data_IF_851523954966
#
_entry.id   IF_851523954966
#
_cell.length_a   1.000
_cell.length_b   1.000
_cell.length_c   1.000
_cell.angle_alpha   90.00
_cell.angle_beta   90.00
_cell.angle_gamma   90.00
#
_symmetry.space_group_name_H-M   'P 1'
#
loop_
_entity.id
_entity.type
_entity.pdbx_description
1 polymer ?
#
# COMPACT_ATOMS: atom_id res chain seq x y z
N UNK A 1 -6.37 37.28 1.45
CA UNK A 1 -5.40 37.45 0.53
C UNK A 1 -3.85 36.88 0.87
N UNK A 2 -4.21 35.49 0.40
CA UNK A 2 -2.54 35.14 0.78
C UNK A 2 -1.55 35.86 0.13
N UNK A 3 -0.58 35.97 1.00
CA UNK A 3 0.46 36.57 0.52
C UNK A 3 1.55 35.99 -0.60
N UNK A 4 2.07 36.18 -1.34
CA UNK A 4 2.72 35.45 -2.39
C UNK A 4 4.09 34.58 -1.78
N UNK A 5 5.08 35.20 -0.71
CA UNK A 5 5.21 34.66 -0.28
C UNK A 5 5.11 33.28 0.91
N UNK A 6 3.64 33.40 1.26
CA UNK A 6 3.36 32.56 2.01
C UNK A 6 2.87 31.39 1.35
N UNK A 7 2.26 32.00 0.23
CA UNK A 7 1.93 30.75 -1.30
C UNK A 7 3.15 30.29 -1.51
N UNK A 8 4.37 30.77 -1.83
CA UNK A 8 5.74 29.94 -1.79
C UNK A 8 6.62 29.40 -1.30
N UNK A 9 6.32 29.59 0.46
CA UNK A 9 6.58 28.78 1.53
C UNK A 9 5.91 27.55 1.54
N UNK A 10 4.56 27.46 1.53
CA UNK A 10 3.94 26.28 1.32
C UNK A 10 4.07 25.72 0.33
N UNK A 11 4.30 26.02 -1.07
CA UNK A 11 4.67 25.54 -2.42
C UNK A 11 6.34 24.97 -1.72
N UNK A 12 7.38 25.34 -1.45
CA UNK A 12 8.52 24.28 -1.14
C UNK A 12 8.77 23.44 -0.44
N UNK A 13 7.57 23.81 0.72
CA UNK A 13 7.40 22.97 1.88
C UNK A 13 6.83 21.31 1.00
N UNK A 14 5.93 21.74 0.27
CA UNK A 14 4.52 20.43 -0.01
C UNK A 14 5.87 19.89 -1.96
N UNK A 15 7.09 20.55 -2.34
CA UNK A 15 7.60 20.22 -3.03
C UNK A 15 8.60 19.56 -2.38
N UNK A 16 9.48 19.50 -1.16
CA UNK A 16 10.38 18.89 -0.67
C UNK A 16 9.55 17.22 0.03
N UNK A 17 8.31 16.95 0.39
CA UNK A 17 7.59 16.22 0.59
C UNK A 17 7.89 14.90 -0.41
N UNK A 18 8.13 15.26 -2.15
CA UNK A 18 8.05 14.35 -2.66
C UNK A 18 9.04 13.11 -2.78
N UNK A 19 10.15 14.11 -3.10
CA UNK A 19 11.64 13.09 -2.90
C UNK A 19 12.15 12.74 -1.77
N UNK A 20 11.54 12.91 -0.40
CA UNK A 20 11.92 12.26 0.80
C UNK A 20 10.70 11.19 0.91
N UNK A 21 9.79 11.21 0.25
CA UNK A 21 8.73 9.92 0.37
C UNK A 21 9.68 8.95 -0.70
N UNK A 22 9.81 9.60 -1.87
CA UNK A 22 10.44 8.52 -2.63
C UNK A 22 11.30 7.73 -2.20
N UNK A 23 12.43 8.28 -2.03
CA UNK A 23 13.65 8.38 -1.12
C UNK A 23 13.94 7.30 -0.15
N UNK A 24 13.35 7.60 0.60
CA UNK A 24 12.91 6.23 2.06
C UNK A 24 12.02 5.26 1.43
N UNK A 25 10.74 5.18 0.49
CA UNK A 25 10.48 4.26 -0.03
C UNK A 25 11.12 3.50 -1.10
N UNK A 26 12.24 3.78 -1.56
CA UNK A 26 13.23 2.94 -2.16
C UNK A 26 14.20 2.44 -1.51
N UNK A 27 14.56 3.10 -0.59
CA UNK A 27 15.56 2.58 0.54
C UNK A 27 14.90 1.15 1.56
N UNK A 28 13.36 1.83 1.66
CA UNK A 28 13.02 0.59 2.48
C UNK A 28 12.33 -0.48 1.99
N UNK A 29 12.12 -0.46 0.78
CA UNK A 29 12.10 -1.64 -0.45
C UNK A 29 13.32 -2.50 -0.14
N UNK A 30 14.19 -1.24 -0.91
CA UNK A 30 16.17 -2.04 -1.06
C UNK A 30 16.17 -3.20 0.71
N UNK A 31 16.09 -2.78 1.13
CA UNK A 31 16.40 -3.41 3.16
C UNK A 31 15.56 -4.89 2.81
N UNK A 32 14.13 -4.98 2.14
CA UNK A 32 13.44 -5.83 2.39
C UNK A 32 13.70 -7.16 1.11
N UNK A 33 14.11 -6.84 0.13
CA UNK A 33 15.01 -7.11 -0.83
C UNK A 33 15.78 -8.37 -0.44
N UNK A 34 17.18 -7.50 -0.16
CA UNK A 34 18.33 -7.60 0.59
C UNK A 34 18.24 -8.68 2.17
N UNK A 35 17.21 -8.54 2.79
CA UNK A 35 16.75 -9.49 3.57
C UNK A 35 15.87 -10.97 3.35
N UNK A 36 15.35 -11.07 2.11
CA UNK A 36 14.25 -11.96 1.56
C UNK A 36 15.45 -12.89 0.53
N UNK A 37 16.36 -12.76 0.75
CA UNK A 37 17.82 -13.20 -0.32
C UNK A 37 17.28 -14.58 -0.66
N UNK A 38 16.54 -15.97 0.49
CA UNK A 38 15.90 -16.95 0.42
C UNK A 38 14.48 -17.47 -0.38
N UNK A 39 14.13 -16.04 -1.27
CA UNK A 39 13.32 -16.16 -1.73
C UNK A 39 12.87 -16.10 -3.05
N UNK A 40 13.75 -15.99 -3.87
CA UNK A 40 13.45 -15.32 -5.14
C UNK A 40 12.14 -16.21 -5.83
N UNK A 41 11.73 -15.29 -6.44
CA UNK A 41 10.75 -15.23 -7.36
C UNK A 41 11.98 -14.90 -8.74
N UNK A 42 12.21 -15.49 -9.50
CA UNK A 42 12.57 -15.44 -10.75
C UNK A 42 12.22 -14.02 -11.34
N UNK A 43 12.54 -13.02 -11.58
CA UNK A 43 12.35 -11.55 -11.89
C UNK A 43 12.62 -11.35 -13.16
N UNK A 44 11.65 -10.17 -14.02
CA UNK A 44 10.82 -9.68 -15.55
C UNK A 44 12.61 -10.15 -16.41
N UNK A 45 12.92 -10.90 -16.96
CA UNK A 45 14.22 -11.00 -18.04
C UNK A 45 14.49 -12.39 -17.76
N UNK A 46 14.78 -13.80 -17.04
CA UNK A 46 15.42 -14.44 -16.75
C UNK A 46 14.80 -16.01 -16.49
N UNK A 47 13.13 -15.92 -16.32
CA UNK A 47 12.90 -17.42 -16.33
C UNK A 47 12.85 -17.83 -17.81
N UNK A 48 14.07 -18.55 -17.68
CA UNK A 48 14.11 -19.36 -19.17
C UNK A 48 13.73 -20.74 -19.43
N UNK A 49 12.22 -20.43 -20.45
CA UNK A 49 11.69 -21.59 -19.85
C UNK A 49 12.38 -22.85 -21.28
N UNK A 50 12.38 -22.42 -22.33
CA UNK A 50 13.74 -23.41 -23.18
C UNK A 50 14.37 -22.66 -24.54
N UNK A 51 15.47 -22.88 -24.63
CA UNK A 51 15.81 -22.67 -26.11
C UNK A 51 14.75 -23.43 -27.46
N UNK A 52 14.56 -22.44 -28.24
CA UNK A 52 13.58 -23.82 -29.56
C UNK A 52 14.58 -22.84 -30.70
N UNK A 53 14.63 -23.31 -31.72
CA UNK A 53 15.16 -23.05 -32.98
C UNK A 53 14.39 -22.05 -33.48
N UNK A 54 15.37 -20.51 -33.79
CA UNK A 54 15.11 -19.62 -34.41
C UNK A 54 13.84 -19.68 -35.87
N UNK A 55 12.73 -19.02 -35.64
CA UNK A 55 12.11 -19.38 -37.14
C UNK A 55 11.95 -17.92 -37.93
N UNK A 56 11.63 -17.74 -39.28
CA UNK A 56 11.42 -16.72 -40.24
C UNK A 56 10.48 -16.03 -39.70
N UNK A 57 10.65 -14.30 -38.98
CA UNK A 57 9.78 -13.78 -38.37
C UNK A 57 10.24 -13.18 -37.00
N UNK A 58 11.18 -14.50 -36.37
CA UNK A 58 11.71 -13.92 -34.93
C UNK A 58 12.90 -12.85 -34.87
N UNK A 59 12.47 -11.62 -33.90
CA UNK A 59 13.25 -10.54 -33.86
C UNK A 59 15.14 -10.91 -33.75
N UNK A 60 15.90 -10.83 -34.37
CA UNK A 60 17.21 -11.04 -34.35
C UNK A 60 17.72 -10.63 -32.86
N UNK A 61 17.02 -9.57 -32.29
CA UNK A 61 17.21 -9.32 -30.81
C UNK A 61 17.23 -10.20 -29.93
N UNK A 62 15.94 -11.08 -30.53
CA UNK A 62 15.63 -12.43 -29.22
C UNK A 62 16.80 -14.10 -29.39
N UNK A 63 18.06 -13.89 -30.22
CA UNK A 63 18.67 -14.81 -30.81
C UNK A 63 19.98 -14.71 -29.42
N UNK A 64 19.54 -15.56 -29.06
CA UNK A 64 20.86 -15.97 -27.58
C UNK A 64 21.89 -16.33 -28.83
N UNK A 65 22.86 -15.70 -28.75
CA UNK A 65 23.99 -15.50 -29.51
C UNK A 65 25.30 -16.60 -28.97
N UNK A 66 24.91 -17.02 -27.39
CA UNK A 66 26.11 -17.95 -26.48
C UNK A 66 26.08 -19.31 -26.64
N UNK A 67 24.04 -19.43 -26.66
CA UNK A 67 23.39 -20.71 -27.03
C UNK A 67 23.66 -21.12 -28.69
N UNK A 68 23.87 -20.25 -29.70
CA UNK A 68 24.14 -20.54 -30.81
C UNK A 68 25.26 -20.51 -31.27
N UNK A 69 26.16 -20.24 -30.64
CA UNK A 69 27.48 -20.24 -31.29
C UNK A 69 28.09 -21.66 -31.28
N UNK A 70 26.88 -22.50 -30.47
CA UNK A 70 27.33 -24.39 -29.73
C UNK A 70 27.10 -25.00 -30.95
N UNK A 71 26.22 -24.46 -32.18
CA UNK A 71 26.49 -25.27 -33.86
C UNK A 71 25.92 -24.53 -34.87
N UNK A 72 25.44 -25.00 -35.71
CA UNK A 72 25.24 -24.39 -37.38
C UNK A 72 23.83 -23.99 -36.92
N UNK A 73 22.96 -23.76 -35.84
CA UNK A 73 21.43 -23.24 -36.15
C UNK A 73 21.63 -22.03 -34.61
N UNK A 74 20.70 -21.29 -35.09
CA UNK A 74 19.98 -20.00 -34.15
C UNK A 74 19.23 -20.74 -33.16
N UNK A 75 19.32 -20.38 -32.10
CA UNK A 75 18.35 -20.19 -30.94
C UNK A 75 17.82 -19.19 -30.75
N UNK A 76 16.45 -19.38 -30.52
CA UNK A 76 15.78 -18.42 -29.29
C UNK A 76 15.47 -18.92 -28.12
N UNK A 77 15.82 -17.69 -27.30
CA UNK A 77 15.25 -17.91 -25.61
C UNK A 77 14.31 -17.25 -25.35
N UNK A 78 13.34 -18.45 -25.10
CA UNK A 78 12.35 -18.46 -24.92
C UNK A 78 11.84 -18.16 -23.04
N UNK A 79 11.39 -17.05 -22.52
CA UNK A 79 10.94 -16.68 -21.42
C UNK A 79 9.70 -16.98 -21.03
N UNK A 80 9.19 -17.79 -20.14
CA UNK A 80 7.89 -17.97 -19.23
C UNK A 80 6.91 -16.81 -19.79
N UNK A 81 5.72 -16.98 -19.99
CA UNK A 81 4.91 -15.65 -20.11
C UNK A 81 4.72 -15.87 -18.58
N UNK A 82 4.84 -14.81 -17.88
CA UNK A 82 4.13 -14.78 -16.66
C UNK A 82 3.38 -13.27 -17.02
N UNK A 83 2.23 -13.29 -16.71
CA UNK A 83 1.01 -12.51 -17.08
C UNK A 83 1.12 -11.33 -15.46
N UNK A 84 1.82 -10.53 -15.99
CA UNK A 84 1.82 -9.79 -15.14
C UNK A 84 0.50 -9.18 -14.60
N UNK A 85 -0.13 -9.56 -13.00
CA UNK A 85 -1.27 -9.05 -12.10
C UNK A 85 -1.25 -7.74 -11.87
N UNK A 86 -2.82 -7.43 -12.26
CA UNK A 86 -2.19 -5.72 -11.54
C UNK A 86 -3.25 -5.91 -9.97
N UNK A 87 -2.51 -4.62 -9.23
CA UNK A 87 -2.51 -4.41 -8.04
C UNK A 87 -3.10 -3.07 -7.82
N UNK A 88 -4.20 -2.83 -7.09
CA UNK A 88 -4.98 -1.42 -6.50
C UNK A 88 -4.44 -1.58 -5.13
N UNK A 89 -4.00 -0.02 -5.31
CA UNK A 89 -3.51 0.35 -4.00
C UNK A 89 -4.61 1.60 -3.40
N UNK A 90 -5.00 1.46 -1.82
CA UNK A 90 -6.01 2.68 -1.59
C UNK A 90 -5.01 3.17 0.13
N UNK A 91 -4.39 4.38 0.45
CA UNK A 91 -3.60 4.87 0.63
C UNK A 91 -4.55 5.67 1.57
N UNK A 92 -5.22 6.05 2.77
CA UNK A 92 -6.48 7.02 2.80
C UNK A 92 -5.60 8.48 3.32
N UNK A 93 -5.70 9.48 3.02
CA UNK A 93 -4.95 10.58 3.33
C UNK A 93 -5.73 11.66 3.69
N UNK A 94 -7.10 11.51 4.76
CA UNK A 94 -7.73 11.57 5.43
C UNK A 94 -7.02 12.73 6.91
N UNK A 95 -7.50 13.81 7.51
CA UNK A 95 -6.89 14.57 8.65
C UNK A 95 -7.30 13.36 9.89
N UNK A 96 -7.77 12.23 10.04
CA UNK A 96 -7.52 11.97 11.03
C UNK A 96 -6.29 10.66 10.85
N UNK A 97 -5.64 10.35 9.77
CA UNK A 97 -3.81 10.08 9.37
C UNK A 97 -3.10 10.65 9.75
N UNK A 98 -3.46 12.29 10.05
CA UNK A 98 -2.16 13.25 10.75
C UNK A 98 -1.99 12.76 12.39
N UNK A 99 -2.88 11.98 12.76
CA UNK A 99 -2.60 12.06 14.25
C UNK A 99 -1.18 11.51 14.42
N UNK A 100 -0.10 11.78 15.52
CA UNK A 100 0.63 11.13 16.42
C UNK A 100 1.08 11.61 17.77
N UNK A 101 0.96 10.40 18.76
CA UNK A 101 0.96 11.35 20.21
C UNK A 101 2.51 11.48 20.52
N UNK A 102 3.14 11.21 19.87
CA UNK A 102 4.90 11.62 20.35
C UNK A 102 5.41 12.50 19.01
N UNK A 103 6.17 13.39 19.32
CA UNK A 103 6.54 14.45 18.30
C UNK A 103 8.27 13.74 17.79
N UNK A 104 8.65 12.53 18.64
CA UNK A 104 9.54 11.66 17.75
C UNK A 104 8.28 10.38 17.06
N UNK A 105 7.68 10.41 16.59
CA UNK A 105 7.19 9.44 15.74
C UNK A 105 6.49 10.11 14.89
N UNK A 106 6.40 9.36 13.71
CA UNK A 106 5.99 9.69 12.42
C UNK A 106 4.40 9.47 12.71
N UNK A 107 3.89 10.60 12.20
CA UNK A 107 2.04 10.91 11.59
C UNK A 107 1.79 9.18 11.31
N UNK A 108 0.44 9.14 11.27
CA UNK A 108 0.31 7.45 10.47
C UNK A 108 -0.08 7.39 9.32
N UNK A 109 -0.50 9.28 8.25
CA UNK A 109 -0.38 9.49 7.39
C UNK A 109 1.27 9.14 6.53
N UNK A 110 2.48 9.19 7.27
CA UNK A 110 3.23 9.36 6.73
C UNK A 110 3.87 7.84 6.81
N UNK A 111 3.58 7.34 7.91
CA UNK A 111 3.56 5.97 8.00
C UNK A 111 2.81 5.05 6.97
N UNK A 112 1.45 5.08 6.50
CA UNK A 112 1.08 4.46 5.62
C UNK A 112 1.07 5.28 3.94
N UNK A 113 1.63 5.93 3.89
CA UNK A 113 2.49 6.30 2.56
C UNK A 113 3.61 5.66 2.03
N UNK A 114 4.38 5.78 3.37
CA UNK A 114 6.05 5.32 3.37
C UNK A 114 5.85 3.36 2.78
N UNK A 115 4.79 3.29 3.54
CA UNK A 115 4.70 1.49 3.41
C UNK A 115 3.76 1.48 1.73
N UNK A 116 2.59 2.16 1.54
CA UNK A 116 2.16 1.92 0.41
C UNK A 116 3.37 2.19 -0.88
N UNK A 117 3.65 3.17 -0.84
CA UNK A 117 4.82 3.28 -2.13
C UNK A 117 5.64 2.48 -1.84
N UNK A 118 6.22 1.86 -0.85
CA UNK A 118 7.59 0.48 -1.28
C UNK A 118 7.21 -0.37 -1.42
N UNK A 119 5.52 -0.99 -1.43
CA UNK A 119 4.75 -1.95 -1.75
C UNK A 119 4.58 -1.99 -2.93
N UNK A 120 4.43 -0.62 -3.14
CA UNK A 120 4.46 -0.71 -5.37
C UNK A 120 5.70 -0.91 -5.74
N UNK A 121 6.41 -0.20 -5.23
CA UNK A 121 7.85 -0.40 -5.36
C UNK A 121 8.72 -1.64 -5.92
N UNK A 122 8.36 -2.50 -4.62
CA UNK A 122 8.62 -4.14 -4.14
C UNK A 122 7.97 -4.88 -5.69
N UNK A 123 6.51 -4.46 -5.62
CA UNK A 123 5.17 -5.08 -6.70
C UNK A 123 5.92 -5.23 -8.27
N UNK A 124 6.34 -3.62 -8.48
CA UNK A 124 6.54 -3.47 -9.58
C UNK A 124 8.17 -4.09 -10.06
N UNK A 125 9.35 -4.42 -9.31
CA UNK A 125 10.26 -5.09 -9.48
C UNK A 125 10.15 -6.36 -10.08
N UNK A 126 9.53 -6.84 -9.13
CA UNK A 126 8.57 -8.16 -9.02
C UNK A 126 7.93 -8.29 -10.50
N UNK A 127 7.69 -7.42 -11.49
CA UNK A 127 7.13 -7.33 -12.73
C UNK A 127 5.78 -7.28 -13.15
N UNK A 128 4.82 -6.87 -11.22
CA UNK A 128 3.38 -6.47 -11.45
C UNK A 128 3.38 -5.20 -11.88
N UNK A 129 1.84 -4.60 -12.13
CA UNK A 129 1.11 -3.75 -12.67
C UNK A 129 0.73 -2.76 -11.05
N UNK A 130 0.69 -1.70 -11.03
CA UNK A 130 0.60 -1.18 -9.76
C UNK A 130 -0.30 0.02 -10.39
N UNK A 131 -1.16 0.38 -9.23
CA UNK A 131 -1.79 2.09 -9.71
C UNK A 131 -3.01 1.96 -8.09
N UNK A 132 -3.53 3.04 -8.44
CA UNK A 132 -4.84 3.35 -7.19
C UNK A 132 -6.23 2.50 -7.53
N UNK A 133 -6.98 2.61 -6.71
CA UNK A 133 -8.53 2.08 -6.73
C UNK A 133 -9.14 3.29 -7.46
N UNK A 134 -10.12 2.68 -7.94
CA UNK A 134 -10.95 3.81 -8.74
C UNK A 134 -10.12 4.24 -10.39
N UNK A 135 -10.47 5.03 -10.88
CA UNK A 135 -10.03 5.33 -12.45
C UNK A 135 -9.17 6.71 -11.86
N UNK A 136 -8.62 6.80 -11.24
CA UNK A 136 -7.83 8.19 -11.47
C UNK A 136 -6.75 8.07 -11.45
N UNK A 137 -5.76 6.60 -11.14
CA UNK A 137 -4.49 5.87 -11.65
C UNK A 137 -4.34 4.98 -11.88
N UNK A 138 -4.86 4.03 -12.95
CA UNK A 138 -5.12 2.75 -13.14
C UNK A 138 -3.38 1.98 -12.76
N UNK A 139 -3.83 0.98 -12.71
CA UNK A 139 -2.44 -0.28 -12.67
C UNK A 139 -1.35 0.19 -13.66
N UNK A 140 -0.69 0.82 -13.37
CA UNK A 140 0.45 0.40 -14.90
C UNK A 140 2.18 0.20 -14.72
N UNK A 141 2.83 -0.35 -15.39
CA UNK A 141 4.04 -0.96 -15.04
C UNK A 141 5.39 0.60 -15.31
N UNK A 142 6.33 0.66 -14.77
CA UNK A 142 7.27 1.45 -14.75
C UNK A 142 7.37 2.49 -13.68
N UNK A 143 8.95 2.83 -13.71
CA UNK A 143 9.36 3.91 -12.73
C UNK A 143 8.28 5.43 -12.60
N UNK A 144 7.70 5.81 -14.02
CA UNK A 144 6.76 6.79 -13.96
C UNK A 144 5.33 6.90 -13.48
N UNK A 145 5.27 5.39 -13.00
CA UNK A 145 3.95 5.10 -12.16
C UNK A 145 4.50 5.27 -11.13
N UNK A 146 5.03 4.78 -10.40
CA UNK A 146 5.79 4.83 -9.17
C UNK A 146 5.96 6.92 -8.70
N UNK A 147 6.53 7.11 -9.34
CA UNK A 147 6.19 8.80 -9.32
C UNK A 147 5.30 9.57 -9.24
N UNK A 148 4.08 9.00 -10.30
CA UNK A 148 2.50 8.97 -9.93
C UNK A 148 1.76 8.99 -8.59
N UNK A 149 2.48 7.53 -8.34
CA UNK A 149 1.70 7.50 -7.16
C UNK A 149 2.26 7.79 -6.35
N UNK A 150 3.51 8.33 -5.90
CA UNK A 150 4.07 9.49 -4.72
C UNK A 150 3.35 10.64 -4.83
N UNK A 151 3.05 11.23 -6.16
CA UNK A 151 2.67 12.70 -6.15
C UNK A 151 1.30 12.62 -5.83
N UNK A 152 0.63 11.89 -6.29
CA UNK A 152 -0.92 10.97 -5.43
C UNK A 152 -0.54 10.75 -3.77
N UNK A 153 0.04 10.33 -3.27
CA UNK A 153 0.33 10.01 -1.90
C UNK A 153 0.59 11.30 -1.18
N UNK A 154 1.49 12.39 -1.75
CA UNK A 154 1.96 13.44 -1.29
C UNK A 154 0.82 14.71 -0.94
N UNK A 155 -0.26 14.61 -1.86
CA UNK A 155 -1.55 15.26 -1.61
C UNK A 155 -2.23 15.07 -0.33
N UNK A 156 -2.62 15.97 0.83
CA UNK A 156 -3.47 15.76 1.57
C UNK A 156 -4.99 16.00 1.29
N UNK A 157 -5.61 15.32 2.16
CA UNK A 157 -7.27 15.50 1.86
C UNK A 157 -7.59 16.10 3.26
N UNK A 158 -8.58 17.65 3.04
CA UNK A 158 -9.26 18.11 4.00
C UNK A 158 -10.45 17.04 4.81
N UNK A 159 -11.11 16.39 4.42
CA UNK A 159 -11.71 15.64 5.00
C UNK A 159 -11.62 14.79 6.21
N UNK A 160 -12.08 14.40 7.64
CA UNK A 160 -11.27 14.07 8.17
C UNK A 160 -11.17 12.06 7.92
N UNK A 161 -11.71 11.31 7.06
CA UNK A 161 -11.52 10.22 6.19
C UNK A 161 -11.91 10.28 4.69
N UNK A 162 -11.34 9.44 3.96
CA UNK A 162 -10.89 9.70 2.74
C UNK A 162 -11.42 8.13 1.57
N UNK A 163 -12.67 7.68 2.00
CA UNK A 163 -13.34 6.41 1.64
C UNK A 163 -12.80 5.82 0.51
N UNK A 164 -11.92 4.41 0.56
CA UNK A 164 -11.87 3.95 -0.56
C UNK A 164 -12.69 3.67 -1.90
N UNK A 165 -11.94 4.27 -3.26
CA UNK A 165 -12.62 4.12 -4.12
C UNK A 165 -13.21 2.74 -4.73
N UNK A 166 -14.45 2.77 -4.63
CA UNK A 166 -14.85 1.32 -5.00
C UNK A 166 -15.39 1.46 -6.31
N UNK A 167 -15.18 1.90 -7.05
CA UNK A 167 -15.35 1.94 -9.04
C UNK A 167 -14.33 1.60 -9.07
N UNK A 168 -14.55 0.83 -10.40
CA UNK A 168 -13.56 0.49 -11.31
C UNK A 168 -12.56 -1.01 -10.84
N UNK A 169 -13.26 -1.47 -9.83
CA UNK A 169 -12.16 -2.67 -9.43
C UNK A 169 -11.39 -3.81 -10.61
N UNK A 170 -10.86 -3.74 -10.53
CA UNK A 170 -9.96 -4.88 -11.85
C UNK A 170 -10.61 -6.53 -11.43
N UNK A 171 -11.16 -6.92 -12.36
CA UNK A 171 -11.91 -8.23 -11.66
C UNK A 171 -10.04 -8.98 -11.46
N UNK A 172 -10.15 -10.30 -10.52
CA UNK A 172 -9.50 -11.34 -10.11
C UNK A 172 -7.77 -10.57 -9.71
N UNK A 173 -7.84 -9.12 -9.63
CA UNK A 173 -6.99 -8.27 -9.34
C UNK A 173 -6.57 -8.54 -8.26
N UNK A 174 -5.28 -7.92 -7.37
CA UNK A 174 -4.78 -7.81 -5.99
C UNK A 174 -5.30 -6.48 -5.15
N UNK A 175 -5.31 -6.35 -3.95
CA UNK A 175 -5.36 -4.77 -3.32
C UNK A 175 -4.75 -4.68 -2.61
N UNK A 176 -4.45 -3.55 -1.69
CA UNK A 176 -3.64 -2.92 -0.72
C UNK A 176 -4.52 -1.95 -0.02
N UNK A 177 -5.05 -1.91 1.23
CA UNK A 177 -6.15 -0.80 1.33
C UNK A 177 -4.96 -0.81 3.15
N UNK A 178 -4.95 0.61 3.06
CA UNK A 178 -3.84 1.20 4.35
C UNK A 178 -4.77 1.99 5.01
N UNK A 179 -5.12 2.39 6.23
CA UNK A 179 -5.84 3.26 7.00
C UNK A 179 -5.82 3.29 8.29
N UNK A 180 -6.28 4.06 9.10
CA UNK A 180 -6.68 3.84 10.48
C UNK A 180 -8.26 3.21 10.99
N UNK A 181 -9.01 3.28 9.24
CA UNK A 181 -10.37 2.70 9.05
C UNK A 181 -10.96 3.12 10.17
N UNK A 182 -10.99 4.07 10.86
CA UNK A 182 -11.72 5.00 11.94
C UNK A 182 -13.06 5.80 11.54
N UNK A 183 -13.08 5.94 10.29
CA UNK A 183 -14.54 6.68 9.34
C UNK A 183 -15.40 5.73 9.40
N UNK A 184 -16.49 5.56 8.15
CA UNK A 184 -17.46 4.91 8.15
C UNK A 184 -17.39 3.67 7.75
N UNK A 185 -17.25 2.81 8.23
CA UNK A 185 -17.05 1.05 8.05
C UNK A 185 -17.97 1.07 6.64
N UNK A 186 -19.36 1.70 6.92
CA UNK A 186 -20.26 1.47 5.53
C UNK A 186 -19.48 0.96 3.84
N UNK A 187 -18.59 2.36 3.73
CA UNK A 187 -17.81 2.59 2.70
C UNK A 187 -16.83 1.61 2.91
N UNK A 188 -15.82 0.99 3.78
CA UNK A 188 -15.13 0.09 3.55
C UNK A 188 -15.81 -1.47 3.33
N UNK A 189 -16.55 -1.61 3.70
CA UNK A 189 -17.63 -2.82 3.73
C UNK A 189 -17.88 -2.97 2.26
N UNK A 190 -18.56 -1.98 1.66
CA UNK A 190 -18.56 -1.99 0.33
C UNK A 190 -17.56 -1.81 -0.62
N UNK A 191 -16.43 -1.33 -0.37
CA UNK A 191 -15.31 -1.90 -1.07
C UNK A 191 -14.62 -3.24 -1.21
N UNK A 192 -14.74 -3.60 -0.02
CA UNK A 192 -14.52 -5.22 0.13
C UNK A 192 -15.58 -6.19 -0.41
N UNK A 193 -16.61 -5.82 -0.32
CA UNK A 193 -17.53 -7.16 -0.96
C UNK A 193 -17.17 -6.90 -2.34
N UNK A 194 -17.48 -5.15 -3.01
CA UNK A 194 -17.62 -4.97 -4.42
C UNK A 194 -16.09 -5.87 -5.37
N UNK A 195 -15.31 -5.90 -4.18
CA UNK A 195 -13.95 -6.22 -4.51
C UNK A 195 -13.67 -8.23 -4.60
N UNK A 196 -14.29 -8.61 -3.71
CA UNK A 196 -14.88 -9.92 -3.24
C UNK A 196 -15.55 -10.44 -4.61
N UNK A 197 -16.81 -9.62 -5.06
CA UNK A 197 -17.57 -10.42 -6.06
C UNK A 197 -17.24 -10.60 -7.24
N UNK A 198 -15.96 -9.93 -7.37
CA UNK A 198 -14.58 -9.43 -8.67
C UNK A 198 -13.59 -10.75 -8.59
N UNK A 199 -13.33 -11.18 -7.61
CA UNK A 199 -12.56 -12.28 -7.06
C UNK A 199 -10.74 -11.84 -6.73
N UNK A 200 -11.46 -10.12 -6.33
CA UNK A 200 -10.32 -9.62 -6.03
C UNK A 200 -9.57 -9.97 -4.50
N UNK A 201 -8.59 -10.23 -4.38
CA UNK A 201 -7.92 -10.39 -3.26
C UNK A 201 -6.84 -9.59 -2.66
N UNK A 202 -6.90 -9.41 -1.22
CA UNK A 202 -6.19 -8.34 -1.12
C UNK A 202 -5.76 -8.31 0.48
N UNK A 203 -4.86 -7.21 1.06
CA UNK A 203 -4.18 -6.65 2.19
C UNK A 203 -5.23 -5.80 3.38
N UNK A 204 -5.59 -5.93 4.36
CA UNK A 204 -6.01 -4.30 4.71
C UNK A 204 -4.75 -4.61 6.00
N UNK A 205 -4.36 -3.50 6.03
CA UNK A 205 -3.33 -2.71 6.99
C UNK A 205 -3.98 -1.78 7.86
N UNK A 206 -4.32 -1.96 8.96
CA UNK A 206 -4.59 -1.35 10.16
C UNK A 206 -3.69 -0.29 10.66
N UNK A 207 -3.08 0.82 10.63
CA UNK A 207 -1.94 1.55 10.69
C UNK A 207 -2.74 2.53 11.99
N UNK A 208 -2.21 2.18 13.37
CA UNK A 208 -2.51 2.77 14.29
C UNK A 208 -1.63 3.64 15.13
N UNK A 209 -1.23 4.27 15.91
CA UNK A 209 -0.88 5.03 17.02
C UNK A 209 -0.62 4.56 18.29
N UNK A 210 0.62 4.44 18.99
CA UNK A 210 0.66 3.32 19.99
C UNK A 210 -0.29 3.87 21.24
N UNK A 211 -0.56 5.12 21.46
CA UNK A 211 -1.16 5.71 22.18
C UNK A 211 -2.97 5.51 22.17
N UNK A 212 -3.01 4.92 20.77
CA UNK A 212 -4.73 4.97 20.42
C UNK A 212 -5.28 3.01 21.14
N UNK A 213 -4.23 2.87 21.46
CA UNK A 213 -4.40 1.45 22.43
C UNK A 213 -3.83 1.51 24.28
N UNK A 214 -3.37 2.25 23.92
CA UNK A 214 -2.28 2.64 25.22
C UNK A 214 -3.44 3.84 26.14
N UNK A 215 -4.17 4.40 25.06
CA UNK A 215 -4.47 5.84 26.32
C UNK A 215 -4.16 6.00 27.35
N UNK A 216 -2.97 6.84 27.40
CA UNK A 216 -2.28 7.42 28.36
C UNK A 216 -2.70 8.62 28.70
N UNK A 217 -3.89 8.45 28.41
CA UNK A 217 -4.72 10.46 28.66
C UNK A 217 -5.07 10.16 30.00
N UNK A 218 -4.75 10.68 31.19
CA UNK A 218 -5.33 10.75 32.38
C UNK A 218 -6.24 12.52 33.11
N UNK A 219 -7.21 13.09 33.83
CA UNK A 219 -7.37 13.76 34.49
C UNK A 219 -8.65 14.52 33.58
N UNK A 220 -8.86 15.83 33.43
CA UNK A 220 -9.49 16.68 32.33
C UNK A 220 -8.54 16.91 31.06
N UNK A 221 -8.88 16.61 30.17
CA UNK A 221 -8.46 16.43 28.49
C UNK A 221 -9.67 16.55 27.46
N UNK A 222 -9.34 17.56 26.68
CA UNK A 222 -10.33 18.37 25.32
C UNK A 222 -9.50 17.09 24.17
N UNK A 223 -10.81 16.50 23.53
CA UNK A 223 -10.15 15.40 22.46
C UNK A 223 -10.85 16.29 21.32
N UNK A 224 -9.83 16.79 20.65
CA UNK A 224 -9.90 17.39 19.45
C UNK A 224 -9.77 16.59 18.22
N UNK A 225 -10.63 16.30 16.86
CA UNK A 225 -10.27 15.89 15.68
C UNK A 225 -9.11 17.08 14.86
N UNK A 226 -8.24 15.78 14.05
CA UNK A 226 -7.04 16.57 13.80
C UNK A 226 -8.07 17.39 12.52
N UNK A 227 -8.80 17.73 11.89
CA UNK A 227 -9.30 18.31 10.98
C UNK A 227 -10.33 19.71 11.42
N UNK A 228 -10.52 19.45 12.84
CA UNK A 228 -10.85 20.70 13.43
C UNK A 228 -12.53 20.78 13.74
N UNK A 229 -12.84 19.37 13.12
CA UNK A 229 -14.59 19.34 12.99
C UNK A 229 -15.06 18.68 13.83
N UNK A 230 -14.58 17.88 15.09
CA UNK A 230 -15.38 17.63 16.09
C UNK A 230 -14.16 18.53 17.97
N UNK A 231 -14.85 18.48 18.58
CA UNK A 231 -14.29 18.95 19.80
C UNK A 231 -14.92 18.13 20.99
N UNK A 232 -14.58 17.28 22.14
CA UNK A 232 -15.30 16.58 22.85
C UNK A 232 -14.21 16.95 23.92
N UNK A 233 -14.98 17.94 25.06
CA UNK A 233 -14.47 18.41 26.34
C UNK A 233 -14.81 17.15 27.38
N UNK A 234 -14.23 16.61 27.97
CA UNK A 234 -14.66 15.72 28.73
C UNK A 234 -13.95 16.06 30.79
N UNK A 235 -14.66 15.80 31.65
CA UNK A 235 -14.42 16.59 33.04
C UNK A 235 -13.80 14.48 33.06
N UNK A 236 -13.81 13.47 32.63
CA UNK A 236 -13.51 12.53 33.26
C UNK A 236 -12.69 11.78 32.17
N UNK A 237 -11.92 11.44 31.84
CA UNK A 237 -11.00 10.83 30.73
C UNK A 237 -11.25 9.31 30.97
N UNK A 238 -11.56 8.62 32.35
CA UNK A 238 -11.61 7.27 32.43
C UNK A 238 -12.79 6.56 31.73
N UNK A 239 -13.74 7.31 31.85
CA UNK A 239 -15.29 7.18 31.17
C UNK A 239 -15.22 6.83 29.32
N UNK A 240 -14.43 8.28 28.73
CA UNK A 240 -14.19 8.14 27.54
C UNK A 240 -13.08 6.88 27.51
N UNK A 241 -11.71 6.80 27.99
CA UNK A 241 -10.76 5.92 27.54
C UNK A 241 -11.54 4.35 27.70
N UNK A 242 -12.88 4.20 28.39
CA UNK A 242 -13.45 2.63 28.68
C UNK A 242 -14.49 2.98 26.87
N UNK A 243 -15.09 3.73 27.02
CA UNK A 243 -15.62 3.26 25.28
C UNK A 243 -14.94 3.43 24.43
N UNK A 244 -14.17 3.95 24.08
CA UNK A 244 -12.97 4.24 22.46
C UNK A 244 -11.90 3.07 22.95
N UNK A 245 -11.69 2.57 23.58
CA UNK A 245 -10.93 1.18 23.62
C UNK A 245 -12.35 0.13 23.23
N UNK A 246 -13.55 -0.17 24.30
CA UNK A 246 -14.33 -0.61 23.45
C UNK A 246 -15.02 -0.32 21.61
N UNK A 247 -14.94 0.59 21.68
CA UNK A 247 -15.02 0.77 19.79
C UNK A 247 -14.27 0.38 18.95
N UNK A 248 -12.65 0.44 19.70
CA UNK A 248 -11.53 0.16 18.75
C UNK A 248 -11.49 -1.53 19.01
N UNK A 249 -11.99 -2.13 19.96
CA UNK A 249 -12.07 -3.18 19.95
C UNK A 249 -12.79 -3.41 18.85
N UNK A 250 -14.22 -3.59 18.70
CA UNK A 250 -15.12 -3.75 17.98
C UNK A 250 -14.89 -3.93 16.62
N UNK A 251 -14.19 -2.21 16.03
CA UNK A 251 -13.85 -2.08 15.00
C UNK A 251 -12.45 -3.00 14.08
N UNK A 252 -11.87 -3.32 15.20
CA UNK A 252 -10.77 -4.88 14.56
C UNK A 252 -11.52 -5.83 14.65
N UNK A 253 -12.75 -6.37 15.63
CA UNK A 253 -13.24 -7.21 15.42
C UNK A 253 -14.23 -7.28 13.90
N UNK A 254 -14.47 -6.18 13.04
CA UNK A 254 -15.53 -5.78 11.96
C UNK A 254 -14.24 -6.14 10.96
N UNK A 255 -13.25 -5.51 11.00
CA UNK A 255 -12.07 -5.50 10.10
C UNK A 255 -11.55 -7.07 9.81
N UNK A 256 -11.35 -7.65 10.86
CA UNK A 256 -10.84 -9.36 10.61
C UNK A 256 -12.19 -9.80 10.16
N UNK A 257 -13.67 -10.02 10.81
CA UNK A 257 -14.57 -10.70 10.13
C UNK A 257 -14.82 -10.48 8.50
N UNK A 258 -14.46 -9.05 8.06
CA UNK A 258 -14.72 -8.50 6.84
C UNK A 258 -13.32 -8.88 6.09
N UNK A 259 -12.50 -9.40 6.45
CA UNK A 259 -11.22 -10.03 5.50
C UNK A 259 -11.69 -11.73 6.22
N UNK A 260 -11.63 -12.21 6.70
CA UNK A 260 -12.12 -13.47 6.64
C UNK A 260 -12.99 -14.14 5.77
N UNK A 261 -14.16 -13.01 5.67
CA UNK A 261 -15.35 -13.54 4.52
C UNK A 261 -15.10 -12.98 3.14
N UNK A 262 -13.81 -12.27 2.68
CA UNK A 262 -14.12 -12.03 1.42
C UNK A 262 -12.13 -12.51 1.25
N UNK A 263 -11.55 -13.45 2.09
CA UNK A 263 -10.08 -14.11 1.75
C UNK A 263 -9.43 -12.85 1.84
N UNK A 264 -9.37 -12.05 2.07
CA UNK A 264 -8.47 -10.51 2.30
C UNK A 264 -7.66 -11.11 3.98
N UNK A 265 -6.51 -10.31 3.79
CA UNK A 265 -5.94 -10.50 4.84
C UNK A 265 -5.81 -9.37 5.75
N UNK A 266 -5.99 -9.26 6.92
CA UNK A 266 -5.76 -8.36 8.54
C UNK A 266 -4.76 -8.53 8.76
N UNK A 267 -4.09 -7.28 8.25
CA UNK A 267 -2.84 -7.02 9.70
C UNK A 267 -2.98 -5.65 9.96
N UNK A 268 -1.97 -5.54 11.72
CA UNK A 268 -2.38 -4.40 12.27
C UNK A 268 -0.84 -3.57 12.32
N UNK A 269 -0.54 -2.77 12.27
CA UNK A 269 0.78 -1.81 12.39
C UNK A 269 0.80 -0.66 13.81
N UNK A 270 1.69 -0.60 14.44
CA UNK A 270 2.09 0.46 15.14
C UNK A 270 2.56 1.38 14.31
N UNK A 271 2.71 2.57 14.90
CA UNK A 271 3.87 3.55 14.31
C UNK A 271 4.81 3.79 14.83
N UNK A 272 5.00 3.07 16.08
CA UNK A 272 6.41 3.07 16.76
C UNK A 272 7.31 1.48 16.38
N UNK A 273 6.62 0.98 15.34
CA UNK A 273 7.18 -0.14 15.23
C UNK A 273 8.16 -0.24 13.87
N UNK A 274 8.62 -1.33 13.81
CA UNK A 274 9.32 -1.35 12.24
C UNK A 274 8.35 -0.97 11.28
N UNK A 275 8.82 -0.11 10.13
CA UNK A 275 7.64 0.12 8.55
C UNK A 275 8.86 -1.51 7.83
N UNK A 276 10.55 -1.79 8.61
CA UNK A 276 10.41 -3.07 7.49
C UNK A 276 9.70 -4.21 7.33
N UNK A 277 9.55 -4.61 8.77
CA UNK A 277 8.43 -5.76 9.46
C UNK A 277 7.55 -5.67 9.12
N UNK A 278 6.64 -4.73 8.69
CA UNK A 278 5.56 -3.88 8.42
C UNK A 278 5.10 -4.35 6.88
N UNK A 279 6.60 -3.81 6.03
CA UNK A 279 6.42 -3.92 4.34
C UNK A 279 6.35 -5.72 4.20
N UNK A 280 7.11 -6.02 5.08
CA UNK A 280 7.33 -7.91 4.30
C UNK A 280 6.59 -8.68 4.93
N UNK A 281 5.65 -7.88 5.47
CA UNK A 281 4.38 -8.84 5.88
C UNK A 281 3.39 -8.59 4.82
N UNK A 282 3.01 -7.10 4.46
CA UNK A 282 2.26 -6.49 3.65
C UNK A 282 2.68 -7.46 2.10
N UNK A 283 3.94 -8.08 1.60
CA UNK A 283 4.45 -8.33 0.65
C UNK A 283 4.80 -9.93 0.50
N UNK A 284 4.95 -10.36 1.48
CA UNK A 284 4.36 -11.56 1.67
C UNK A 284 2.79 -12.33 1.83
N UNK A 285 1.81 -11.34 2.31
CA UNK A 285 0.61 -11.59 2.51
C UNK A 285 -0.24 -11.61 1.10
N UNK A 286 0.80 -10.56 -0.14
CA UNK A 286 0.01 -10.43 -0.96
C UNK A 286 0.53 -11.77 -1.92
N UNK A 287 1.58 -11.94 -1.84
CA UNK A 287 2.80 -13.33 -2.28
C UNK A 287 1.56 -14.44 -2.17
N UNK A 288 0.75 -14.86 -1.36
CA UNK A 288 0.08 -16.32 -1.15
C UNK A 288 -0.43 -16.58 -1.95
N UNK A 289 0.24 -17.25 -3.34
CA UNK A 289 -0.88 -18.38 -4.25
C UNK A 289 -0.87 -19.44 -3.96
N UNK A 290 -1.24 -19.55 -2.55
CA UNK A 290 -1.58 -20.76 -1.95
C UNK A 290 -2.41 -21.24 -1.48
N UNK A 291 -3.99 -21.31 -2.32
CA UNK A 291 -5.53 -21.91 -2.27
C UNK A 291 -6.22 -21.28 -3.31
N UNK A 292 -6.00 -22.04 -4.39
CA UNK A 292 -7.15 -23.63 -3.95
C UNK A 292 -7.09 -24.41 -5.56
N UNK A 293 -5.88 -25.46 -5.10
CA UNK A 293 -6.13 -27.11 -6.17
C UNK A 293 -6.83 -27.91 -5.46
N UNK A 294 -8.34 -27.47 -5.01
CA UNK A 294 -9.30 -29.09 -4.98
C UNK A 294 -9.55 -29.93 -6.10
#
# INVERSE_FOLDING_TARGET
>A
MTSSIALRAKAEVEAARLPALLARAEHLAGAVLLGAHGRRRAGVGDDFWQYRPAQIGDSRRRIDHRRSAMGDQEFVRESEWQIAQSVMLWVDQGASMRFTSDANLPQKVDRARLLGLAVAILLQRAGERVGLTGTALPPRSGAIQIQRLAEMFCKDDTADYSPPEHRAMIPQARAVFISDFMGDIGAVTLALTKAADRGVRGVLCHVLDPSEEAFPFSGRTIFESVGGTLSHETLKASDLKSRYLARLAERKAELQRLCALTGWHYGLHHTDASAQAALLWLYGALDTRSGVTA
#
